data_IF_346618631725
#
_entry.id   IF_346618631725
#
_cell.length_a   1.000
_cell.length_b   1.000
_cell.length_c   1.000
_cell.angle_alpha   90.00
_cell.angle_beta   90.00
_cell.angle_gamma   90.00
#
_symmetry.space_group_name_H-M   'P 1'
#
loop_
_entity.id
_entity.type
_entity.pdbx_description
1 polymer ?
#
# COMPACT_ATOMS: atom_id res chain seq x y z
N UNK A 1 -8.32 -43.22 -9.98
CA UNK A 1 -7.39 -42.83 -11.05
C UNK A 1 -7.53 -41.23 -11.74
N UNK A 2 -8.19 -40.53 -11.74
CA UNK A 2 -8.43 -39.26 -12.20
C UNK A 2 -8.56 -38.12 -10.94
N UNK A 3 -8.52 -39.03 -9.93
CA UNK A 3 -8.55 -38.28 -8.89
C UNK A 3 -6.89 -38.35 -8.34
N UNK A 4 -6.37 -39.42 -8.08
CA UNK A 4 -4.62 -39.17 -8.00
C UNK A 4 -4.31 -38.03 -8.78
N UNK A 5 -4.51 -37.90 -9.66
CA UNK A 5 -3.71 -36.72 -10.19
C UNK A 5 -4.08 -35.54 -10.40
N UNK A 6 -5.38 -35.12 -9.65
CA UNK A 6 -6.06 -33.89 -8.95
C UNK A 6 -5.23 -33.75 -7.87
N UNK A 7 -5.05 -34.52 -7.03
CA UNK A 7 -4.13 -34.42 -5.76
C UNK A 7 -2.97 -33.84 -6.00
N UNK A 8 -2.23 -34.82 -6.89
CA UNK A 8 -0.85 -34.04 -7.45
C UNK A 8 -0.82 -32.34 -8.23
N UNK A 9 -1.56 -32.37 -8.90
CA UNK A 9 -1.91 -30.89 -9.16
C UNK A 9 -1.87 -30.01 -7.98
N UNK A 10 -2.93 -30.40 -7.05
CA UNK A 10 -3.26 -28.98 -6.17
C UNK A 10 -1.97 -29.30 -5.47
N UNK A 11 -1.25 -30.30 -5.01
CA UNK A 11 0.16 -30.29 -4.27
C UNK A 11 0.91 -29.22 -4.90
N UNK A 12 0.86 -29.18 -5.98
CA UNK A 12 2.59 -28.11 -6.48
C UNK A 12 1.56 -26.62 -6.53
N UNK A 13 0.53 -26.80 -6.84
CA UNK A 13 -0.01 -25.31 -6.76
C UNK A 13 -0.15 -24.74 -4.95
N UNK A 14 0.29 -25.71 -4.08
CA UNK A 14 0.30 -25.09 -2.63
C UNK A 14 1.49 -24.67 -1.98
N UNK A 15 2.17 -25.62 -3.26
CA UNK A 15 3.72 -25.32 -3.17
C UNK A 15 4.25 -23.97 -3.52
N UNK A 16 3.79 -23.64 -4.67
CA UNK A 16 3.90 -22.38 -5.22
C UNK A 16 3.30 -20.89 -4.60
N UNK A 17 2.10 -21.32 -4.06
CA UNK A 17 1.86 -20.47 -2.84
C UNK A 17 2.66 -20.39 -1.73
N UNK A 18 3.21 -21.54 -1.47
CA UNK A 18 4.27 -20.92 -0.24
C UNK A 18 5.25 -20.58 -0.36
N UNK A 19 5.78 -20.17 -1.89
CA UNK A 19 6.81 -19.59 -2.39
C UNK A 19 6.59 -18.36 -1.92
N UNK A 20 5.63 -17.84 -2.78
CA UNK A 20 5.32 -16.63 -3.35
C UNK A 20 4.89 -15.66 -1.42
N UNK A 21 4.35 -16.40 -0.80
CA UNK A 21 4.22 -16.03 0.45
C UNK A 21 5.02 -15.34 1.10
N UNK A 22 6.42 -16.38 0.86
CA UNK A 22 7.81 -16.04 1.68
C UNK A 22 8.42 -14.46 1.09
N UNK A 23 8.55 -14.53 -0.45
CA UNK A 23 8.46 -13.56 -1.20
C UNK A 23 8.43 -12.33 -0.56
N UNK A 24 7.00 -12.30 0.20
CA UNK A 24 5.97 -11.01 0.71
C UNK A 24 6.66 -10.84 1.60
N UNK A 25 6.63 -11.82 2.31
CA UNK A 25 7.19 -11.69 4.08
C UNK A 25 8.60 -10.34 3.65
N UNK A 26 9.19 -10.72 3.52
CA UNK A 26 10.31 -9.71 3.21
C UNK A 26 9.85 -8.50 2.88
N UNK A 27 9.13 -8.06 2.42
CA UNK A 27 8.32 -6.73 2.12
C UNK A 27 7.75 -5.93 3.16
N UNK A 28 6.86 -6.63 4.08
CA UNK A 28 6.34 -6.33 5.08
C UNK A 28 6.12 -5.19 5.75
N UNK A 29 7.36 -4.79 6.34
CA UNK A 29 7.44 -3.34 6.78
C UNK A 29 7.23 -2.14 6.27
N UNK A 30 6.64 -2.73 4.49
CA UNK A 30 6.59 -1.56 3.73
C UNK A 30 5.37 -1.60 3.11
N UNK A 31 4.38 -2.24 3.67
CA UNK A 31 3.15 -2.15 3.02
C UNK A 31 1.99 -2.14 3.92
N UNK A 32 1.20 -0.78 3.81
CA UNK A 32 0.17 -0.93 4.73
C UNK A 32 -1.45 -1.05 3.99
N UNK A 33 -1.95 -1.60 4.94
CA UNK A 33 -3.99 -1.22 4.03
C UNK A 33 -4.16 -0.40 5.34
N UNK A 34 -5.25 0.25 4.14
CA UNK A 34 -6.06 1.43 4.85
C UNK A 34 -7.19 1.66 4.08
N UNK A 35 -8.39 2.14 5.42
CA UNK A 35 -9.73 2.41 4.83
C UNK A 35 -9.84 3.92 4.94
N UNK A 36 -10.79 4.16 3.93
CA UNK A 36 -10.63 5.50 4.12
C UNK A 36 -11.96 5.62 4.01
N UNK A 37 -12.92 6.73 4.75
CA UNK A 37 -14.55 6.52 4.83
C UNK A 37 -15.10 7.75 3.95
N UNK A 38 -13.61 9.06 3.15
CA UNK A 38 -13.93 9.76 2.55
C UNK A 38 -13.02 9.71 1.15
N UNK A 39 -13.36 10.88 0.88
CA UNK A 39 -12.81 10.49 -0.62
C UNK A 39 -11.28 11.15 -0.31
N UNK A 40 -9.68 10.45 -1.07
CA UNK A 40 -8.56 11.40 -0.51
C UNK A 40 -8.10 11.60 -2.09
N UNK A 41 -7.30 12.65 -2.02
CA UNK A 41 -6.70 13.02 -3.17
C UNK A 41 -5.11 12.51 -2.77
N UNK A 42 -4.59 11.96 -4.09
CA UNK A 42 -3.14 12.10 -4.15
C UNK A 42 -2.93 12.61 -5.32
N UNK A 43 -1.38 12.70 -5.95
CA UNK A 43 -1.58 13.66 -7.27
C UNK A 43 -1.77 12.74 -8.66
N UNK A 44 -2.79 13.70 -9.15
CA UNK A 44 -3.20 13.23 -10.02
C UNK A 44 -4.06 12.57 -10.01
N UNK A 45 -4.31 11.97 -9.06
CA UNK A 45 -5.63 11.16 -8.50
C UNK A 45 -6.30 11.42 -7.05
N UNK A 46 -7.79 10.86 -7.40
CA UNK A 46 -8.82 10.74 -6.05
C UNK A 46 -9.03 9.51 -6.04
N UNK A 47 -9.03 9.03 -5.00
CA UNK A 47 -9.08 7.95 -4.25
C UNK A 47 -11.13 7.96 -3.88
N UNK A 48 -11.55 7.42 -4.20
CA UNK A 48 -13.30 7.03 -3.78
C UNK A 48 -12.80 6.40 -2.40
N UNK A 49 -14.26 6.37 -1.53
CA UNK A 49 -14.08 5.69 0.18
C UNK A 49 -14.10 4.81 -0.46
N UNK A 50 -13.02 3.83 0.45
CA UNK A 50 -12.68 1.92 0.04
C UNK A 50 -11.04 1.81 0.96
N UNK A 51 -11.14 0.39 0.63
CA UNK A 51 -9.82 -0.18 1.41
C UNK A 51 -8.64 -0.08 0.02
N UNK A 52 -6.91 0.51 0.65
CA UNK A 52 -6.49 0.45 -0.45
C UNK A 52 -5.14 -0.05 0.30
N UNK A 53 -4.41 -0.53 -0.21
CA UNK A 53 -3.10 -1.36 0.09
C UNK A 53 -2.17 -0.02 -0.73
N UNK A 54 -1.14 0.30 0.27
CA UNK A 54 0.04 1.45 -0.20
C UNK A 54 1.41 0.79 0.10
N UNK A 55 2.38 0.97 -0.91
CA UNK A 55 3.55 -0.13 -0.78
C UNK A 55 4.66 0.73 -1.69
N UNK A 56 5.43 0.74 -0.62
CA UNK A 56 6.99 1.01 -1.68
C UNK A 56 7.69 0.19 -2.47
N UNK A 57 7.84 0.36 -3.75
CA UNK A 57 8.20 -0.63 -4.06
C UNK A 57 9.56 -0.90 -4.22
N UNK A 58 9.88 -2.00 -4.72
CA UNK A 58 11.17 -3.04 -3.83
C UNK A 58 12.01 -2.28 -4.72
N UNK A 59 13.18 -1.69 -4.01
CA UNK A 59 14.25 -1.33 -4.70
C UNK A 59 14.60 0.38 -5.06
N UNK A 60 12.97 1.09 -4.89
CA UNK A 60 12.74 1.90 -4.90
C UNK A 60 12.23 2.83 -3.75
N UNK A 61 13.07 3.18 -2.79
CA UNK A 61 12.44 4.07 -1.24
C UNK A 61 11.71 5.30 -1.76
N UNK A 62 12.00 5.70 -2.68
CA UNK A 62 10.58 6.70 -3.07
C UNK A 62 10.02 6.67 -3.98
N UNK A 63 9.61 5.19 -4.35
CA UNK A 63 8.70 5.23 -5.35
C UNK A 63 7.29 4.50 -4.76
N UNK A 64 6.26 4.99 -4.57
CA UNK A 64 4.74 4.34 -3.84
C UNK A 64 4.01 4.17 -5.16
N UNK A 65 3.40 2.93 -4.65
CA UNK A 65 2.22 2.43 -5.31
C UNK A 65 1.05 2.21 -4.45
N UNK A 66 -0.46 2.54 -5.08
CA UNK A 66 -1.64 2.34 -4.28
C UNK A 66 -2.37 1.52 -5.15
N UNK A 67 -2.98 0.56 -4.29
CA UNK A 67 -3.80 -0.37 -5.22
C UNK A 67 -5.33 -0.23 -4.87
N UNK A 68 -5.84 -0.75 -5.27
CA UNK A 68 -7.42 -0.94 -5.01
C UNK A 68 -7.91 -2.37 -4.34
N UNK A 69 -7.80 -2.63 -3.15
CA UNK A 69 -8.55 -3.94 -2.54
C UNK A 69 -9.19 -4.44 -2.92
N UNK A 70 -10.28 -3.91 -3.02
CA UNK A 70 -11.23 -4.60 -3.71
C UNK A 70 -11.41 -5.18 -5.58
N UNK A 71 -10.37 -4.24 -6.10
CA UNK A 71 -10.43 -4.55 -7.68
C UNK A 71 -9.28 -5.30 -7.64
N UNK A 72 -8.44 -4.81 -7.08
CA UNK A 72 -7.14 -5.18 -7.19
C UNK A 72 -5.88 -4.55 -8.38
N UNK A 73 -6.90 -3.39 -8.70
CA UNK A 73 -6.18 -2.42 -9.48
C UNK A 73 -4.98 -1.83 -9.18
N UNK A 74 -4.13 -1.12 -9.79
CA UNK A 74 -3.40 -0.31 -9.23
C UNK A 74 -3.96 1.59 -9.58
N UNK A 75 -3.89 2.16 -8.66
CA UNK A 75 -4.61 3.53 -9.67
C UNK A 75 -4.00 4.76 -9.27
N UNK A 76 -2.43 4.52 -8.10
CA UNK A 76 -1.54 5.32 -8.49
C UNK A 76 -0.26 4.79 -8.28
N UNK A 77 0.69 5.22 -9.28
CA UNK A 77 2.54 4.93 -8.81
C UNK A 77 3.00 6.18 -9.40
N UNK A 78 3.94 6.51 -7.93
CA UNK A 78 4.56 7.45 -8.27
C UNK A 78 5.61 8.53 -7.64
N UNK A 79 6.46 9.04 -8.05
CA UNK A 79 7.88 8.95 -6.87
C UNK A 79 7.61 10.23 -5.89
N UNK A 80 7.44 10.02 -4.91
CA UNK A 80 7.72 10.70 -3.44
C UNK A 80 9.13 11.32 -3.09
N UNK A 81 8.90 12.48 -1.92
CA UNK A 81 10.15 12.47 -1.33
C UNK A 81 10.37 11.65 0.04
N UNK A 82 11.16 10.96 0.56
CA UNK A 82 11.50 10.45 1.49
C UNK A 82 11.80 11.25 2.37
N UNK A 83 11.22 10.89 3.61
CA UNK A 83 10.85 12.25 3.95
C UNK A 83 11.30 11.40 5.97
N UNK A 84 11.75 12.15 7.23
CA UNK A 84 11.53 11.87 8.12
C UNK A 84 10.39 11.42 9.12
N UNK A 85 10.29 10.78 9.61
CA UNK A 85 8.58 10.04 10.42
C UNK A 85 8.70 11.03 11.62
N UNK A 86 8.33 11.85 11.66
CA UNK A 86 8.17 12.72 13.00
C UNK A 86 7.62 12.20 14.23
N UNK A 87 7.19 11.18 14.19
CA UNK A 87 6.71 10.36 15.46
C UNK A 87 7.05 9.06 15.79
N UNK A 88 8.00 8.93 16.98
CA UNK A 88 8.80 7.75 17.28
C UNK A 88 8.04 6.93 18.04
N UNK A 89 6.65 7.30 18.46
CA UNK A 89 6.17 6.40 19.39
C UNK A 89 4.99 4.97 18.40
N UNK A 90 4.77 5.48 17.23
CA UNK A 90 3.80 5.20 16.54
C UNK A 90 4.02 3.89 15.41
N UNK A 91 4.06 2.68 16.12
CA UNK A 91 4.66 1.90 14.89
C UNK A 91 3.47 1.35 13.95
N UNK A 92 2.42 1.94 14.04
CA UNK A 92 1.45 1.69 12.88
C UNK A 92 1.69 2.55 12.12
N UNK A 93 1.21 2.56 10.86
CA UNK A 93 1.49 3.32 9.41
C UNK A 93 0.35 4.37 9.96
N UNK A 94 0.35 5.65 9.44
CA UNK A 94 -0.13 6.80 9.35
C UNK A 94 0.41 7.72 8.17
N UNK A 95 -0.75 8.49 8.27
CA UNK A 95 -0.68 9.23 7.31
C UNK A 95 -0.63 11.02 7.80
N UNK A 96 -0.04 11.82 6.99
CA UNK A 96 -0.35 13.10 7.07
C UNK A 96 -0.76 13.46 5.98
N UNK A 97 -2.63 14.16 6.34
CA UNK A 97 -3.41 15.35 5.63
C UNK A 97 -3.61 16.26 5.48
N UNK A 98 -3.85 17.23 4.28
CA UNK A 98 -3.93 18.39 4.28
C UNK A 98 -5.29 18.35 4.21
N UNK A 99 -5.65 19.90 4.62
CA UNK A 99 -7.03 20.57 4.40
C UNK A 99 -7.85 20.76 3.26
N UNK A 100 -9.24 20.59 3.36
CA UNK A 100 -10.15 20.52 2.30
C UNK A 100 -11.00 20.95 2.46
N UNK A 101 -12.07 21.92 1.83
CA UNK A 101 -13.15 22.22 2.17
C UNK A 101 -14.22 21.33 2.27
N UNK A 102 -15.32 21.39 2.86
CA UNK A 102 -15.73 19.97 2.92
C UNK A 102 -16.67 19.59 1.52
N UNK A 103 -16.84 18.52 1.60
CA UNK A 103 -17.10 17.80 -0.14
C UNK A 103 -15.45 17.49 -0.43
N UNK A 104 -15.05 18.31 -0.52
CA UNK A 104 -13.77 17.70 -1.14
C UNK A 104 -12.51 16.61 -1.06
N UNK A 105 -12.12 16.37 -1.54
CA UNK A 105 -10.94 15.10 -1.52
C UNK A 105 -10.10 15.36 -0.52
N UNK A 106 -9.72 14.87 0.44
CA UNK A 106 -8.70 15.60 1.19
C UNK A 106 -7.38 14.96 0.81
N UNK A 107 -6.43 15.44 0.79
CA UNK A 107 -5.40 15.52 0.23
C UNK A 107 -4.26 14.92 1.08
N UNK A 108 -3.56 13.90 0.79
CA UNK A 108 -2.73 12.62 1.77
C UNK A 108 -1.55 13.69 1.27
N UNK A 109 -0.55 14.28 1.99
CA UNK A 109 0.28 14.98 2.15
C UNK A 109 1.88 13.68 2.11
N UNK A 110 1.09 12.79 3.02
CA UNK A 110 2.23 12.07 3.70
C UNK A 110 1.92 10.88 3.78
N UNK A 111 2.48 9.75 3.88
CA UNK A 111 2.36 8.13 4.11
C UNK A 111 3.46 7.94 4.97
N UNK A 112 3.70 7.42 6.28
CA UNK A 112 4.78 6.86 7.42
C UNK A 112 3.89 5.39 7.33
N UNK A 113 5.03 4.30 6.58
CA UNK A 113 4.71 3.03 6.66
C UNK A 113 5.02 2.12 8.24
N UNK A 114 4.23 1.35 8.32
CA UNK A 114 4.71 0.84 10.14
C UNK A 114 5.36 0.31 9.85
N UNK A 115 5.93 0.59 10.89
CA UNK A 115 7.46 -0.01 11.76
C UNK A 115 8.15 0.68 10.65
N UNK A 116 8.15 2.18 9.83
CA UNK A 116 9.34 2.58 9.27
C UNK A 116 9.61 3.78 9.67
N UNK A 117 11.25 4.32 9.59
CA UNK A 117 11.82 5.65 10.39
C UNK A 117 11.31 6.68 9.52
N UNK A 118 11.13 6.09 8.46
CA UNK A 118 11.16 7.26 7.31
C UNK A 118 9.18 7.54 6.62
N UNK A 119 9.23 8.13 5.50
CA UNK A 119 8.02 8.22 5.21
C UNK A 119 7.78 8.30 3.97
N UNK A 120 6.99 8.86 3.08
CA UNK A 120 7.20 9.06 1.51
C UNK A 120 6.07 10.53 1.33
N UNK A 121 6.44 11.71 1.22
CA UNK A 121 5.65 13.21 0.63
C UNK A 121 5.48 12.91 -0.39
N UNK A 122 3.83 13.00 -0.65
CA UNK A 122 3.59 13.25 -1.72
C UNK A 122 3.25 14.99 -2.18
N UNK A 123 3.85 15.07 -3.56
CA UNK A 123 3.58 16.77 -4.08
C UNK A 123 2.79 16.68 -4.92
N UNK A 124 2.12 17.41 -4.39
CA UNK A 124 0.97 17.91 -4.84
C UNK A 124 0.97 19.44 -5.84
N UNK A 125 0.07 19.06 -6.59
CA UNK A 125 0.62 20.95 -7.67
C UNK A 125 -0.50 21.87 -6.83
#
# INVERSE_FOLDING_TARGET
MTRSKSLLVAGLVLASFAIAASSRAANIGRTDHMTFKRAMALPGVVLAPGTYTFEVVEGHADLVRVTDRTTNRVLYTGFTDVIRRPDRNNDRGAFALGEAPKGEPVPIQAWFPAWSRSGNGFRHR
#
